data_IF_817159507844
#
_entry.id   IF_817159507844
#
_cell.length_a   1.000
_cell.length_b   1.000
_cell.length_c   1.000
_cell.angle_alpha   90.00
_cell.angle_beta   90.00
_cell.angle_gamma   90.00
#
_symmetry.space_group_name_H-M   'P 1'
#
loop_
_entity.id
_entity.type
_entity.pdbx_description
1 polymer ?
#
# COMPACT_ATOMS: atom_id res chain seq x y z
N UNK A 1 14.86 -5.02 -5.35
CA UNK A 1 14.26 -3.91 -4.98
C UNK A 1 13.20 -3.53 -5.84
N UNK A 2 12.39 -3.73 -5.75
CA UNK A 2 10.82 -3.27 -6.49
C UNK A 2 10.42 -1.92 -6.74
N UNK A 3 9.63 -1.28 -7.86
CA UNK A 3 9.22 0.13 -7.81
C UNK A 3 7.55 -0.13 -7.64
N UNK A 4 6.76 0.41 -7.14
CA UNK A 4 5.25 0.78 -7.13
C UNK A 4 5.18 2.12 -7.72
N UNK A 5 4.08 2.21 -8.49
CA UNK A 5 3.72 3.32 -8.94
C UNK A 5 2.12 3.45 -8.92
N UNK A 6 1.52 4.56 -7.99
CA UNK A 6 0.46 4.78 -7.75
C UNK A 6 -0.29 5.96 -8.27
N UNK A 7 -1.29 5.55 -8.92
CA UNK A 7 -1.81 6.73 -9.49
C UNK A 7 -3.56 7.04 -8.89
N UNK A 8 -3.35 8.54 -8.08
CA UNK A 8 -4.74 8.57 -7.32
C UNK A 8 -5.79 9.62 -7.96
N UNK A 9 -6.93 8.72 -7.69
CA UNK A 9 -8.29 9.42 -8.48
C UNK A 9 -8.22 10.90 -8.37
N UNK A 10 -8.43 11.75 -9.33
CA UNK A 10 -8.72 13.05 -9.39
C UNK A 10 -9.42 14.06 -8.48
N UNK A 11 -10.20 13.59 -7.80
CA UNK A 11 -11.33 14.21 -6.96
C UNK A 11 -11.03 15.17 -5.91
N UNK A 12 -9.65 15.30 -5.55
CA UNK A 12 -9.03 16.08 -4.52
C UNK A 12 -7.65 16.81 -4.89
N UNK A 13 -8.11 18.27 -5.01
CA UNK A 13 -7.23 19.03 -5.49
C UNK A 13 -5.89 19.20 -4.72
N UNK A 14 -5.86 18.92 -3.35
CA UNK A 14 -4.69 18.75 -2.45
C UNK A 14 -3.82 17.97 -2.58
N UNK A 15 -4.18 16.51 -3.48
CA UNK A 15 -3.31 15.02 -3.45
C UNK A 15 -2.68 15.28 -4.83
N UNK A 16 -1.43 14.62 -4.66
CA UNK A 16 -0.55 13.91 -5.75
C UNK A 16 -1.56 13.19 -6.90
N UNK A 17 -1.32 13.26 -7.88
CA UNK A 17 -1.43 12.54 -8.85
C UNK A 17 -1.28 11.47 -8.97
N UNK A 18 0.40 11.17 -8.59
CA UNK A 18 1.26 9.84 -8.96
C UNK A 18 2.28 9.97 -7.69
N UNK A 19 2.37 8.81 -6.88
CA UNK A 19 3.48 8.48 -6.37
C UNK A 19 4.29 7.20 -6.78
N UNK A 20 5.45 7.85 -6.57
CA UNK A 20 6.37 6.65 -6.51
C UNK A 20 7.16 5.88 -5.77
N UNK A 21 7.38 4.62 -5.56
CA UNK A 21 7.76 4.22 -3.59
C UNK A 21 8.58 3.00 -4.25
N UNK A 22 9.35 2.56 -3.58
CA UNK A 22 10.65 1.48 -3.40
C UNK A 22 10.27 0.96 -2.49
N UNK A 23 10.61 -0.42 -2.55
CA UNK A 23 10.75 -1.25 -1.58
C UNK A 23 11.54 -2.87 -1.70
N UNK A 24 10.85 -3.66 -0.78
CA UNK A 24 11.80 -5.57 -1.11
C UNK A 24 10.83 -5.68 -2.24
N UNK A 25 11.41 -6.70 -2.74
CA UNK A 25 11.39 -7.10 -4.04
C UNK A 25 9.84 -8.29 -3.35
N UNK A 26 9.09 -8.10 -4.18
CA UNK A 26 7.93 -8.84 -3.77
C UNK A 26 7.03 -10.21 -5.11
N UNK A 27 7.88 -8.67 -6.14
CA UNK A 27 7.06 -9.85 -7.12
C UNK A 27 8.36 -10.01 -8.46
N UNK A 28 8.21 -10.91 -9.53
CA UNK A 28 9.21 -11.14 -10.47
C UNK A 28 9.04 -9.80 -11.36
N UNK A 29 7.84 -9.05 -11.41
CA UNK A 29 8.11 -7.31 -11.99
C UNK A 29 8.42 -6.42 -11.14
N UNK A 30 9.21 -5.79 -12.11
CA UNK A 30 10.57 -4.76 -11.31
C UNK A 30 9.10 -3.73 -11.09
N UNK A 31 8.54 -3.27 -11.46
CA UNK A 31 7.08 -1.99 -11.28
C UNK A 31 5.95 -2.59 -11.56
N UNK A 32 5.09 -2.62 -10.07
CA UNK A 32 3.52 -2.55 -10.06
C UNK A 32 2.84 -1.70 -10.14
N UNK A 33 1.98 -0.75 -10.83
CA UNK A 33 1.54 -0.03 -11.08
C UNK A 33 -0.19 -0.10 -10.59
N UNK A 34 -0.54 0.69 -10.25
CA UNK A 34 -2.08 0.79 -8.99
C UNK A 34 -2.60 2.44 -9.21
N UNK A 35 -3.74 1.60 -9.58
CA UNK A 35 -4.57 2.87 -9.29
C UNK A 35 -5.28 2.97 -8.10
N UNK A 36 -5.60 3.88 -7.70
CA UNK A 36 -7.15 3.98 -6.63
C UNK A 36 -8.42 4.08 -6.90
N UNK A 37 -9.40 3.84 -5.97
CA UNK A 37 -10.30 3.37 -6.50
C UNK A 37 -11.30 4.38 -5.41
N UNK A 38 -11.06 4.30 -4.46
CA UNK A 38 -11.57 5.06 -3.26
C UNK A 38 -10.69 5.45 -2.08
N UNK A 39 -11.14 6.22 -1.34
CA UNK A 39 -10.50 6.56 0.28
C UNK A 39 -11.30 5.39 0.66
N UNK A 40 -11.23 4.47 2.10
CA UNK A 40 -11.54 4.35 2.74
C UNK A 40 -11.94 4.51 4.27
N UNK A 41 -10.44 5.56 4.39
CA UNK A 41 -10.35 6.30 6.07
C UNK A 41 -9.04 7.11 5.72
N UNK A 42 -9.09 8.63 6.24
CA UNK A 42 -8.64 9.19 6.77
C UNK A 42 -7.96 9.79 7.96
N UNK A 43 -7.05 10.02 8.23
CA UNK A 43 -7.11 10.58 9.39
C UNK A 43 -5.38 11.62 9.47
N UNK A 44 -4.78 12.23 10.25
CA UNK A 44 -3.42 12.65 10.12
C UNK A 44 -2.37 12.18 10.33
N UNK A 45 -2.37 11.11 10.28
CA UNK A 45 -1.36 10.15 10.62
C UNK A 45 -1.18 9.04 9.20
N UNK A 46 -2.33 8.51 9.32
CA UNK A 46 -2.68 7.24 7.74
C UNK A 46 -3.95 7.39 7.09
N UNK A 47 -3.93 7.42 5.82
CA UNK A 47 -4.90 7.13 4.74
C UNK A 47 -5.04 5.27 4.61
N UNK A 48 -5.90 5.42 4.18
CA UNK A 48 -5.79 3.92 3.63
C UNK A 48 -7.28 3.81 2.44
N UNK A 49 -6.55 3.36 1.54
CA UNK A 49 -7.40 3.57 -0.24
C UNK A 49 -7.71 2.03 -0.90
N UNK A 50 -8.95 1.59 -1.05
CA UNK A 50 -8.72 0.96 -2.32
C UNK A 50 -8.42 0.99 -3.28
N UNK A 51 -7.45 0.23 -4.05
CA UNK A 51 -6.70 0.01 -5.23
C UNK A 51 -7.06 -0.96 -6.32
N UNK A 52 -6.53 -1.01 -7.48
CA UNK A 52 -6.19 -2.35 -8.41
C UNK A 52 -5.24 -2.29 -9.20
N UNK A 53 -4.53 -3.12 -9.66
CA UNK A 53 -3.25 -3.11 -10.07
C UNK A 53 -3.59 -3.34 -11.35
N UNK A 54 -2.96 -2.04 -12.45
CA UNK A 54 -3.60 -2.08 -13.97
C UNK A 54 -3.57 -3.32 -15.22
N UNK A 55 -2.88 -3.98 -14.43
CA UNK A 55 -2.79 -5.52 -15.16
C UNK A 55 -3.17 -6.36 -14.42
N UNK A 56 -3.35 -6.93 -14.18
CA UNK A 56 -4.05 -8.34 -13.44
C UNK A 56 -4.75 -7.37 -12.75
N UNK A 57 -6.27 -7.08 -12.58
CA UNK A 57 -7.21 -6.29 -11.99
C UNK A 57 -7.39 -7.29 -10.53
N UNK A 58 -6.20 -7.02 -9.89
CA UNK A 58 -6.48 -7.52 -8.38
C UNK A 58 -6.78 -6.53 -7.71
N UNK A 59 -7.59 -6.29 -6.70
CA UNK A 59 -8.04 -6.01 -6.14
C UNK A 59 -7.00 -5.67 -4.88
N UNK A 60 -6.95 -4.66 -4.38
CA UNK A 60 -5.93 -4.27 -3.11
C UNK A 60 -6.17 -2.92 -2.15
N UNK A 61 -5.82 -3.43 -1.11
CA UNK A 61 -5.44 -1.85 0.47
C UNK A 61 -4.51 -1.88 0.54
N UNK A 62 -4.23 -0.03 0.13
CA UNK A 62 -3.15 0.48 0.40
C UNK A 62 -3.16 0.92 1.44
N UNK A 63 -2.06 1.33 2.62
CA UNK A 63 -2.25 1.59 3.89
C UNK A 63 -1.35 2.36 3.84
N UNK A 64 -1.34 4.00 3.81
CA UNK A 64 -0.13 4.62 4.44
C UNK A 64 -0.06 5.19 5.29
N UNK A 65 1.19 5.58 5.60
CA UNK A 65 1.47 6.52 7.12
C UNK A 65 2.12 7.43 6.31
N UNK A 66 1.99 8.85 7.24
CA UNK A 66 2.38 9.98 6.95
C UNK A 66 3.11 10.54 7.74
N UNK A 67 3.28 9.87 9.43
CA UNK A 67 4.38 10.56 10.37
C UNK A 67 5.05 9.55 10.92
N UNK A 68 6.73 9.89 11.46
CA UNK A 68 7.15 8.56 11.85
C UNK A 68 6.32 7.54 12.74
N UNK A 69 5.59 7.93 13.69
CA UNK A 69 5.00 7.09 14.09
C UNK A 69 4.12 5.77 13.31
N UNK A 70 3.54 6.41 12.58
CA UNK A 70 2.45 5.56 11.80
C UNK A 70 3.14 4.81 11.37
N UNK A 71 4.56 5.57 10.68
CA UNK A 71 5.49 4.48 9.81
C UNK A 71 5.91 3.05 10.54
N UNK A 72 6.63 3.29 11.76
CA UNK A 72 6.56 2.58 12.75
C UNK A 72 5.86 1.12 12.88
N UNK A 73 4.55 1.95 13.14
CA UNK A 73 3.56 1.33 13.22
C UNK A 73 3.36 0.33 12.06
N UNK A 74 3.38 0.69 10.66
CA UNK A 74 3.50 -0.26 9.44
C UNK A 74 4.76 -1.32 9.02
N UNK A 75 6.04 -0.77 9.06
CA UNK A 75 6.78 -1.73 9.85
C UNK A 75 6.51 -2.45 10.22
N UNK A 76 6.26 -2.78 11.87
CA UNK A 76 5.75 -3.61 12.22
C UNK A 76 5.26 -4.52 12.01
N UNK A 77 3.74 -3.94 11.80
CA UNK A 77 2.97 -4.50 10.37
C UNK A 77 3.21 -5.63 9.57
N UNK A 78 4.32 -5.11 8.44
CA UNK A 78 5.03 -5.74 7.59
C UNK A 78 5.63 -6.77 7.79
N UNK A 79 6.53 -6.76 9.35
CA UNK A 79 7.31 -7.94 9.73
C UNK A 79 6.88 -8.96 10.10
N UNK A 80 5.19 -8.78 10.98
CA UNK A 80 4.25 -9.64 11.48
C UNK A 80 3.47 -10.62 10.10
N UNK A 81 3.18 -10.37 8.77
CA UNK A 81 2.73 -10.29 7.56
C UNK A 81 3.70 -11.33 6.80
N UNK A 82 5.29 -10.57 6.96
CA UNK A 82 6.44 -11.12 6.21
C UNK A 82 7.13 -12.71 7.06
N UNK A 83 6.87 -12.44 8.35
CA UNK A 83 7.31 -13.48 9.07
C UNK A 83 6.60 -14.66 10.04
N UNK A 84 5.79 -13.72 10.81
CA UNK A 84 4.53 -14.84 11.97
C UNK A 84 3.41 -15.74 10.55
N UNK A 85 2.99 -14.77 10.03
CA UNK A 85 1.37 -15.15 9.06
C UNK A 85 1.84 -15.48 7.65
N UNK A 86 3.26 -15.65 7.37
CA UNK A 86 3.66 -16.20 5.43
C UNK A 86 2.61 -17.40 5.40
N UNK A 87 2.64 -18.14 6.24
CA UNK A 87 2.11 -19.55 6.06
C UNK A 87 0.46 -19.56 6.09
N UNK A 88 -0.51 -18.01 6.48
CA UNK A 88 -1.31 -18.17 6.33
C UNK A 88 -1.97 -17.20 5.28
N UNK A 89 -1.79 -16.48 4.45
CA UNK A 89 -1.83 -15.49 3.62
C UNK A 89 -2.17 -16.35 2.12
N UNK A 90 -2.90 -15.10 1.93
CA UNK A 90 -4.08 -16.22 0.47
C UNK A 90 -5.11 -17.49 0.72
N UNK A 91 -5.28 -17.88 2.03
CA UNK A 91 -6.14 -18.92 2.40
C UNK A 91 -6.89 -18.14 3.61
N UNK A 92 -6.26 -17.72 5.12
CA UNK A 92 -6.92 -17.32 6.13
C UNK A 92 -6.74 -15.65 6.12
N UNK A 93 -5.77 -15.08 5.69
CA UNK A 93 -5.71 -13.83 5.97
C UNK A 93 -5.25 -13.23 4.19
N UNK A 94 -5.53 -12.21 4.35
CA UNK A 94 -4.97 -11.19 3.03
C UNK A 94 -3.54 -11.80 2.00
N UNK A 95 -3.45 -11.80 1.01
CA UNK A 95 -1.96 -12.10 0.74
C UNK A 95 -1.10 -10.17 1.26
N UNK A 96 0.20 -10.14 1.67
CA UNK A 96 0.30 -9.05 1.53
C UNK A 96 1.85 -8.95 0.64
N UNK A 97 1.35 -8.09 -0.25
CA UNK A 97 2.23 -7.25 -1.04
C UNK A 97 3.80 -6.91 -1.03
N UNK A 98 4.09 -6.10 0.48
CA UNK A 98 5.57 -5.27 0.72
C UNK A 98 4.63 -4.01 1.38
N UNK A 99 6.14 -3.65 1.92
CA UNK A 99 5.64 -1.89 2.32
C UNK A 99 7.03 -1.36 1.83
N UNK A 100 6.47 -0.94 1.43
CA UNK A 100 6.83 0.51 0.33
C UNK A 100 7.15 2.10 0.28
N UNK A 101 8.51 2.63 0.68
CA UNK A 101 9.02 3.71 0.86
C UNK A 101 9.12 4.82 0.28
N UNK A 102 9.08 6.21 0.89
CA UNK A 102 9.49 7.37 -0.35
C UNK A 102 9.55 8.68 0.74
N UNK A 103 10.81 9.03 0.00
CA UNK A 103 10.69 10.83 0.95
C UNK A 103 10.22 11.80 0.17
N UNK A 104 9.08 12.15 0.55
CA UNK A 104 7.97 13.12 -0.35
C UNK A 104 8.38 14.69 0.17
N UNK A 105 8.84 15.30 0.09
CA UNK A 105 8.86 17.14 0.73
C UNK A 105 8.97 17.07 1.86
N UNK A 106 10.59 16.07 2.63
CA UNK A 106 11.13 15.71 3.67
C UNK A 106 10.24 15.04 4.41
N UNK A 107 8.96 14.37 4.03
CA UNK A 107 8.25 13.50 4.98
C UNK A 107 8.54 12.05 4.30
N UNK A 108 8.65 11.40 5.08
CA UNK A 108 8.99 9.89 5.28
C UNK A 108 7.48 9.52 4.92
N UNK A 109 7.21 8.97 3.55
CA UNK A 109 5.81 7.89 3.64
C UNK A 109 6.07 6.59 3.52
N UNK A 110 5.24 5.57 4.10
CA UNK A 110 5.64 4.43 3.88
C UNK A 110 3.48 3.79 3.66
N UNK A 111 4.06 2.97 2.72
CA UNK A 111 2.74 2.49 2.14
C UNK A 111 2.82 0.70 1.95
N UNK A 112 1.92 0.13 3.00
CA UNK A 112 1.20 -1.38 2.90
C UNK A 112 0.51 -1.60 2.07
N UNK A 113 0.83 -2.87 1.35
CA UNK A 113 0.02 -3.19 0.04
C UNK A 113 -0.38 -4.50 0.47
N UNK A 114 -1.61 -4.54 0.24
CA UNK A 114 -2.48 -6.04 0.82
C UNK A 114 -3.70 -6.28 0.25
N UNK A 115 -3.90 -7.26 -0.02
CA UNK A 115 -5.02 -8.11 -1.15
C UNK A 115 -6.49 -7.34 -0.30
N UNK A 116 -7.28 -6.69 -1.26
CA UNK A 116 -8.21 -6.72 -0.88
C UNK A 116 -9.60 -8.34 -0.84
N UNK A 117 -9.73 -8.14 0.16
CA UNK A 117 -10.86 -9.55 0.57
C UNK A 117 -11.88 -9.13 0.46
N UNK A 118 -12.27 -8.40 0.05
CA UNK A 118 -14.02 -7.79 -1.04
C UNK A 118 -15.03 -8.02 0.20
N UNK A 119 -15.05 -8.04 1.64
CA UNK A 119 -16.12 -7.77 2.33
C UNK A 119 -16.52 -6.31 2.69
N UNK A 120 -16.58 -5.82 1.82
CA UNK A 120 -17.43 -4.38 1.78
C UNK A 120 -18.57 -4.70 1.13
N UNK A 121 -19.60 -5.01 2.14
CA UNK A 121 -21.08 -4.78 1.73
C UNK A 121 -21.48 -3.63 2.94
#
# INVERSE_FOLDING_TARGET
>A
MSTVQITFNEDEYWRLKQLQMTGPRFTDTAVMKIDTIEEISHNFHTTVYGGQTQGPRTLLVLKFAHSAKALEDLQREADLYQNQLSRLQGTVIPMFYGLFEVVYDAIHIGCLILEDGGDRH
#
